data_IF_881494658559
#
_entry.id   IF_881494658559
#
_cell.length_a   1.000
_cell.length_b   1.000
_cell.length_c   1.000
_cell.angle_alpha   90.00
_cell.angle_beta   90.00
_cell.angle_gamma   90.00
#
_symmetry.space_group_name_H-M   'P 1'
#
loop_
_entity.id
_entity.type
_entity.pdbx_description
1 polymer ?
#
# COMPACT_ATOMS: atom_id res chain seq x y z
N UNK A 1 22.33 3.91 15.04
CA UNK A 1 22.34 2.70 13.43
C UNK A 1 21.49 4.63 12.41
N UNK A 2 23.22 4.75 12.10
CA UNK A 2 22.47 5.76 10.84
C UNK A 2 21.68 5.21 9.58
N UNK A 3 20.71 5.67 10.03
CA UNK A 3 19.74 6.20 8.66
C UNK A 3 20.29 6.56 7.39
N UNK A 4 20.92 5.66 6.55
CA UNK A 4 21.37 6.02 5.66
C UNK A 4 20.13 5.99 4.79
N UNK A 5 20.21 7.32 3.68
CA UNK A 5 18.90 7.00 2.83
C UNK A 5 18.79 5.52 1.86
N UNK A 6 17.51 5.54 1.89
CA UNK A 6 17.49 4.33 0.95
C UNK A 6 17.67 4.42 -0.08
N UNK A 7 17.93 5.20 -1.07
CA UNK A 7 18.01 5.22 -2.36
C UNK A 7 20.07 5.39 -2.36
N UNK A 8 20.49 5.73 -1.39
CA UNK A 8 22.26 6.21 -1.33
C UNK A 8 22.66 4.62 -1.20
N UNK A 9 21.39 3.65 -0.25
CA UNK A 9 22.27 2.54 0.17
C UNK A 9 22.12 1.32 -1.02
N UNK A 10 20.97 1.91 -2.01
CA UNK A 10 20.79 1.28 -3.01
C UNK A 10 21.02 1.36 -4.79
N UNK A 11 22.06 2.45 -4.76
CA UNK A 11 22.78 3.34 -5.63
C UNK A 11 22.20 3.67 -6.40
N UNK A 12 20.72 4.34 -6.18
CA UNK A 12 19.70 4.32 -7.42
C UNK A 12 20.11 5.53 -7.74
N UNK A 13 19.42 5.96 -9.02
CA UNK A 13 19.56 7.12 -9.85
C UNK A 13 18.63 8.42 -8.75
N UNK A 14 19.09 9.64 -8.32
CA UNK A 14 18.39 10.32 -7.61
C UNK A 14 17.34 11.15 -8.46
N UNK A 15 17.81 11.55 -10.04
CA UNK A 15 16.75 12.10 -10.94
C UNK A 15 15.83 11.04 -11.28
N UNK A 16 15.41 10.07 -10.78
CA UNK A 16 13.92 9.21 -11.24
C UNK A 16 12.92 9.48 -10.24
N UNK A 17 13.49 9.86 -8.87
CA UNK A 17 12.37 10.64 -7.88
C UNK A 17 12.08 12.15 -8.01
N UNK A 18 13.05 12.50 -8.54
CA UNK A 18 12.51 14.24 -8.92
C UNK A 18 11.48 13.77 -9.83
N UNK A 19 12.13 13.29 -11.12
CA UNK A 19 10.82 13.00 -11.77
C UNK A 19 9.17 12.64 -11.41
N UNK A 20 9.47 11.47 -10.91
CA UNK A 20 7.95 11.09 -9.77
C UNK A 20 7.60 11.93 -9.05
N UNK A 21 8.52 12.98 -8.39
CA UNK A 21 7.45 13.59 -7.47
C UNK A 21 7.25 14.79 -8.49
N UNK A 22 7.93 15.86 -9.70
CA UNK A 22 7.14 16.46 -10.25
C UNK A 22 6.00 15.69 -10.89
N UNK A 23 5.65 14.60 -11.35
CA UNK A 23 4.31 14.09 -12.40
C UNK A 23 3.34 14.22 -10.70
N UNK A 24 3.93 13.66 -9.75
CA UNK A 24 2.90 13.43 -9.08
C UNK A 24 2.39 14.93 -8.40
N UNK A 25 3.06 16.22 -8.45
CA UNK A 25 2.48 17.76 -8.14
C UNK A 25 2.04 18.00 -9.41
N UNK A 26 2.04 17.65 -10.24
CA UNK A 26 1.26 18.08 -11.33
C UNK A 26 0.27 17.59 -11.74
N UNK A 27 -0.10 16.11 -11.47
CA UNK A 27 -1.46 15.18 -11.00
C UNK A 27 -2.40 16.33 -10.50
N UNK A 28 -1.40 16.33 -8.86
CA UNK A 28 -2.33 17.17 -8.12
C UNK A 28 -2.89 18.32 -8.34
N UNK A 29 -2.14 19.06 -9.48
CA UNK A 29 -2.12 20.13 -9.51
C UNK A 29 -3.94 20.13 -10.17
N UNK A 30 -3.72 19.04 -11.17
CA UNK A 30 -4.96 19.00 -12.25
C UNK A 30 -6.31 18.45 -11.92
N UNK A 31 -5.58 17.46 -10.82
CA UNK A 31 -6.92 17.49 -9.65
C UNK A 31 -8.09 18.44 -8.84
N UNK A 32 -6.96 19.06 -8.50
CA UNK A 32 -7.19 20.71 -7.73
C UNK A 32 -7.61 21.84 -8.39
N UNK A 33 -7.24 21.57 -9.92
CA UNK A 33 -7.96 23.02 -11.06
C UNK A 33 -9.49 21.96 -11.77
N UNK A 34 -9.95 20.80 -11.43
CA UNK A 34 -11.10 20.05 -11.50
C UNK A 34 -10.48 19.07 -13.44
N UNK A 35 -9.60 19.59 -13.57
CA UNK A 35 -9.36 19.32 -14.92
C UNK A 35 -9.35 17.05 -14.88
N UNK A 36 -8.81 16.79 -13.74
CA UNK A 36 -9.00 15.64 -13.62
C UNK A 36 -9.71 14.95 -12.33
N UNK A 37 -10.18 13.84 -12.68
CA UNK A 37 -11.20 13.03 -11.29
C UNK A 37 -10.25 12.65 -9.93
N UNK A 38 -10.68 13.10 -9.13
CA UNK A 38 -9.72 12.92 -7.83
C UNK A 38 -9.79 11.45 -7.59
N UNK A 39 -10.77 10.75 -8.07
CA UNK A 39 -11.12 9.05 -8.16
C UNK A 39 -9.73 8.69 -9.41
N UNK A 40 -9.12 8.98 -9.90
CA UNK A 40 -7.64 8.98 -10.48
C UNK A 40 -6.63 9.15 -9.50
N UNK A 41 -6.48 9.81 -8.78
CA UNK A 41 -6.00 9.81 -7.35
C UNK A 41 -5.83 8.10 -6.59
N UNK A 42 -6.81 7.88 -5.86
CA UNK A 42 -7.18 7.19 -5.67
C UNK A 42 -7.39 5.36 -6.23
N UNK A 43 -7.28 5.57 -7.57
CA UNK A 43 -7.14 4.45 -8.57
C UNK A 43 -5.63 4.63 -8.11
N UNK A 44 -4.90 5.04 -8.41
CA UNK A 44 -3.59 4.61 -8.70
C UNK A 44 -3.01 4.44 -7.51
N UNK A 45 -3.30 4.29 -6.49
CA UNK A 45 -2.75 4.17 -4.96
C UNK A 45 -3.29 2.39 -4.93
N UNK A 46 -4.29 2.46 -5.32
CA UNK A 46 -5.02 0.97 -5.38
C UNK A 46 -4.20 0.13 -6.37
N UNK A 47 -3.66 0.51 -7.61
CA UNK A 47 -3.39 -0.27 -8.43
C UNK A 47 -2.13 -0.11 -7.93
N UNK A 48 -0.94 0.53 -7.57
CA UNK A 48 0.38 0.45 -7.69
C UNK A 48 0.63 -0.41 -5.94
N UNK A 49 -0.05 -0.34 -5.05
CA UNK A 49 -0.01 -0.80 -3.72
C UNK A 49 -0.76 -2.08 -4.48
N UNK A 50 -1.87 -2.59 -4.91
CA UNK A 50 -2.24 -3.67 -5.34
C UNK A 50 -0.93 -5.23 -6.16
N UNK A 51 -0.55 -4.45 -7.10
CA UNK A 51 0.71 -4.62 -7.58
C UNK A 51 2.06 -5.29 -6.95
N UNK A 52 2.32 -4.19 -6.15
CA UNK A 52 3.38 -4.37 -5.04
C UNK A 52 3.00 -5.67 -3.67
N UNK A 53 1.39 -5.52 -3.87
CA UNK A 53 1.26 -6.44 -2.48
C UNK A 53 1.16 -8.24 -3.44
N UNK A 54 0.49 -8.28 -4.79
CA UNK A 54 0.78 -9.53 -4.92
C UNK A 54 1.73 -9.93 -6.07
N UNK A 55 2.48 -8.75 -6.14
CA UNK A 55 3.61 -9.78 -7.17
C UNK A 55 5.24 -8.64 -6.27
N UNK A 56 4.96 -8.94 -5.32
CA UNK A 56 6.45 -8.38 -4.35
C UNK A 56 8.01 -8.56 -4.89
N UNK A 57 8.17 -9.67 -5.39
CA UNK A 57 9.96 -9.90 -6.60
C UNK A 57 9.65 -9.40 -7.76
N UNK A 58 8.16 -9.32 -8.53
CA UNK A 58 8.36 -8.80 -10.06
C UNK A 58 8.65 -7.01 -9.58
N UNK A 59 8.01 -6.84 -8.40
CA UNK A 59 8.59 -5.00 -8.04
C UNK A 59 9.25 -4.69 -7.94
N UNK A 60 10.39 -6.02 -7.08
CA UNK A 60 11.64 -5.84 -6.79
C UNK A 60 12.98 -5.59 -7.89
N UNK A 61 12.52 -6.63 -8.91
CA UNK A 61 12.85 -6.44 -10.06
C UNK A 61 12.60 -5.31 -11.21
N UNK A 62 11.38 -4.72 -11.20
CA UNK A 62 10.96 -3.31 -11.86
C UNK A 62 12.12 -2.51 -11.47
N UNK A 63 12.15 -2.42 -10.21
CA UNK A 63 12.61 -1.11 -9.58
C UNK A 63 14.18 -1.33 -9.76
N UNK A 64 14.85 -2.60 -10.43
CA UNK A 64 16.53 -3.13 -10.45
C UNK A 64 17.14 -2.36 -8.89
N UNK A 65 16.65 -3.53 -7.97
CA UNK A 65 17.58 -3.36 -6.60
C UNK A 65 18.67 -4.02 -6.85
N UNK A 66 19.61 -3.68 -6.84
CA UNK A 66 21.09 -3.63 -6.62
C UNK A 66 21.27 -4.64 -5.92
N UNK A 67 20.95 -5.13 -4.32
CA UNK A 67 21.07 -6.43 -4.22
C UNK A 67 19.78 -7.28 -3.83
N UNK A 68 20.00 -8.91 -3.72
CA UNK A 68 18.95 -9.84 -3.01
C UNK A 68 18.84 -9.13 -2.24
N UNK A 69 17.22 -9.44 -1.97
CA UNK A 69 16.27 -9.26 -1.39
C UNK A 69 15.98 -11.08 -0.92
N UNK A 70 15.59 -10.26 0.57
CA UNK A 70 15.43 -11.85 1.60
C UNK A 70 13.85 -12.29 1.85
N UNK A 71 13.18 -13.41 1.60
CA UNK A 71 12.55 -14.01 1.74
C UNK A 71 11.42 -12.93 2.70
N UNK A 72 11.99 -12.32 4.20
CA UNK A 72 11.38 -11.49 4.96
C UNK A 72 11.34 -10.32 4.51
N UNK A 73 12.29 -9.16 3.93
CA UNK A 73 12.13 -8.31 2.72
C UNK A 73 10.89 -8.06 1.79
N UNK A 74 10.84 -9.40 1.09
CA UNK A 74 10.17 -9.11 0.14
C UNK A 74 8.39 -9.29 0.58
N UNK A 75 8.34 -10.53 2.01
CA UNK A 75 6.98 -9.79 2.47
C UNK A 75 6.84 -8.42 3.27
N UNK A 76 7.75 -7.78 3.46
CA UNK A 76 7.41 -6.81 4.05
C UNK A 76 7.04 -5.53 2.89
N UNK A 77 7.86 -5.97 1.78
CA UNK A 77 7.09 -5.30 0.77
C UNK A 77 5.75 -5.50 0.05
N UNK A 78 5.81 -6.70 0.47
CA UNK A 78 4.18 -7.57 -0.01
C UNK A 78 2.99 -6.58 1.54
N UNK A 79 3.50 -6.42 2.47
CA UNK A 79 2.48 -5.53 3.52
C UNK A 79 2.22 -4.05 3.27
N UNK A 80 3.72 -3.70 2.75
CA UNK A 80 3.42 -2.29 2.39
C UNK A 80 3.03 -1.55 1.12
N UNK A 81 2.75 -2.39 -0.01
CA UNK A 81 1.89 -2.68 -0.82
C UNK A 81 0.62 -2.92 -0.24
N UNK A 82 -0.27 -3.87 0.53
CA UNK A 82 -1.23 -3.58 1.20
C UNK A 82 -1.42 -2.43 2.11
N UNK A 83 -0.52 -1.55 2.89
CA UNK A 83 -0.83 -0.15 3.13
C UNK A 83 -1.48 1.14 1.82
N UNK A 84 -0.61 0.57 0.69
CA UNK A 84 -1.12 1.65 0.06
C UNK A 84 -2.26 1.42 -0.77
N UNK A 85 -2.99 0.09 -1.11
CA UNK A 85 -3.74 -0.07 -1.43
C UNK A 85 -4.95 0.60 -0.23
N UNK A 86 -5.08 -0.14 0.94
CA UNK A 86 -5.68 0.09 1.55
C UNK A 86 -5.82 1.79 2.11
N UNK A 87 -5.12 2.54 2.17
CA UNK A 87 -5.05 3.96 1.81
C UNK A 87 -5.86 4.42 0.28
N UNK A 88 -5.48 3.84 -0.56
CA UNK A 88 -6.04 4.15 -2.02
C UNK A 88 -7.63 3.95 -2.02
N UNK A 89 -7.94 2.86 -1.58
CA UNK A 89 -9.59 2.13 -1.13
C UNK A 89 -10.22 3.32 -0.20
N UNK A 90 -9.41 4.14 0.60
CA UNK A 90 -9.87 5.37 1.40
C UNK A 90 -10.03 6.52 0.80
N UNK A 91 -9.49 6.59 -0.08
CA UNK A 91 -9.41 7.94 -1.25
C UNK A 91 -10.30 7.88 -2.32
N UNK A 92 -10.76 6.86 -2.58
CA UNK A 92 -11.73 6.68 -3.99
C UNK A 92 -13.25 6.54 -3.05
N UNK A 93 -13.18 5.92 -1.99
CA UNK A 93 -14.53 6.42 -0.84
C UNK A 93 -14.55 7.74 -1.02
N UNK A 94 -13.88 8.60 -0.13
CA UNK A 94 -14.13 9.56 0.21
C UNK A 94 -14.34 10.57 -1.38
N UNK A 95 -13.63 10.22 -2.54
CA UNK A 95 -13.76 10.91 -4.24
C UNK A 95 -14.74 10.70 -4.37
N UNK A 96 -15.49 9.14 -4.29
CA UNK A 96 -16.91 8.59 -4.97
C UNK A 96 -17.80 9.67 -3.91
N UNK A 97 -17.29 10.49 -3.32
CA UNK A 97 -18.68 11.07 -2.21
C UNK A 97 -19.27 9.98 -1.10
N UNK A 98 -18.63 9.12 -0.98
CA UNK A 98 -19.05 8.49 0.50
C UNK A 98 -18.60 9.07 2.14
N UNK A 99 -19.10 8.97 2.86
CA UNK A 99 -18.94 9.32 4.38
C UNK A 99 -17.89 9.24 4.91
N UNK A 100 -16.71 10.00 5.69
CA UNK A 100 -15.71 9.49 6.19
C UNK A 100 -15.68 8.33 6.55
N UNK A 101 -16.77 8.03 7.52
CA UNK A 101 -17.21 6.55 8.48
C UNK A 101 -17.06 5.15 7.12
N UNK A 102 -17.88 5.43 6.15
CA UNK A 102 -17.65 5.29 5.28
C UNK A 102 -16.38 4.31 4.07
N UNK A 103 -15.41 5.72 3.86
CA UNK A 103 -14.25 5.47 3.59
C UNK A 103 -13.35 4.42 4.58
N UNK A 104 -13.54 4.78 6.05
CA UNK A 104 -12.60 4.39 6.91
C UNK A 104 -13.46 2.64 7.16
N UNK A 105 -14.39 2.30 7.08
CA UNK A 105 -15.06 1.06 6.86
C UNK A 105 -14.69 0.47 5.59
N UNK A 106 -14.44 0.65 4.43
CA UNK A 106 -14.11 0.24 3.21
C UNK A 106 -12.28 0.04 3.09
N UNK A 107 -11.93 0.69 3.88
CA UNK A 107 -10.24 0.26 3.96
C UNK A 107 -9.96 -0.48 5.01
N UNK A 108 -11.02 -0.55 6.20
CA UNK A 108 -10.69 -1.11 7.14
C UNK A 108 -11.12 -2.50 6.65
N UNK A 109 -12.11 -2.85 6.20
CA UNK A 109 -12.75 -3.86 5.51
C UNK A 109 -11.40 -4.69 4.45
N UNK A 110 -10.64 -3.65 3.53
CA UNK A 110 -9.66 -4.04 2.61
C UNK A 110 -8.21 -5.05 3.51
N UNK A 111 -8.38 -3.81 4.22
CA UNK A 111 -6.83 -4.18 5.33
C UNK A 111 -7.21 -5.47 6.21
N UNK A 112 -8.32 -5.91 6.45
CA UNK A 112 -8.95 -7.15 6.93
C UNK A 112 -8.53 -8.53 6.18
N UNK A 113 -8.94 -8.13 5.17
CA UNK A 113 -8.68 -9.12 3.81
C UNK A 113 -7.27 -9.56 3.45
N UNK A 114 -6.40 -8.32 3.09
CA UNK A 114 -4.54 -8.45 3.18
C UNK A 114 -4.40 -8.82 4.50
N UNK A 115 -4.43 -8.57 5.57
CA UNK A 115 -3.92 -9.28 6.75
C UNK A 115 -4.08 -10.66 6.63
N UNK A 116 -5.40 -10.89 6.63
CA UNK A 116 -5.59 -12.46 6.30
C UNK A 116 -5.05 -13.53 5.29
N UNK A 117 -5.00 -13.10 4.46
CA UNK A 117 -3.94 -13.71 3.49
C UNK A 117 -2.76 -13.37 3.47
N UNK A 118 -2.28 -12.41 4.03
CA UNK A 118 -0.64 -12.43 5.05
C UNK A 118 -0.75 -13.34 6.24
N UNK A 119 -1.65 -13.79 6.68
CA UNK A 119 -1.12 -14.74 8.20
C UNK A 119 -1.50 -16.19 7.51
N UNK A 120 -2.24 -16.30 6.27
CA UNK A 120 -2.47 -17.94 5.69
C UNK A 120 -1.06 -17.97 4.65
N UNK A 121 -1.44 -17.74 4.25
CA UNK A 121 0.22 -17.71 2.86
C UNK A 121 1.15 -17.33 3.20
N UNK A 122 1.84 -16.40 4.13
CA UNK A 122 2.88 -15.85 4.10
C UNK A 122 3.58 -15.73 5.27
N UNK A 123 2.59 -15.92 6.73
CA UNK A 123 3.31 -15.88 8.06
C UNK A 123 4.28 -17.54 8.23
N UNK A 124 3.64 -18.16 7.50
CA UNK A 124 4.31 -20.07 7.75
C UNK A 124 5.65 -20.48 6.64
N UNK A 125 5.82 -19.35 5.63
CA UNK A 125 7.00 -19.84 5.03
C UNK A 125 7.86 -18.66 5.44
N UNK A 126 7.87 -17.82 6.85
CA UNK A 126 9.00 -17.38 7.60
C UNK A 126 9.35 -17.29 9.25
N UNK A 127 8.34 -19.32 9.13
CA UNK A 127 8.74 -19.34 10.65
C UNK A 127 7.79 -18.29 11.69
N UNK A 128 7.12 -17.20 10.86
CA UNK A 128 6.84 -16.14 11.97
C UNK A 128 5.25 -17.26 12.30
N UNK A 129 4.81 -16.61 13.96
CA UNK A 129 3.20 -16.54 13.90
C UNK A 129 2.18 -16.19 13.32
N UNK A 130 1.36 -16.88 12.92
CA UNK A 130 -0.19 -16.78 12.28
C UNK A 130 -0.62 -15.70 13.20
N UNK A 131 -0.58 -15.48 14.30
CA UNK A 131 -1.36 -15.13 15.73
C UNK A 131 -1.48 -13.52 15.36
N UNK A 132 -0.48 -12.67 15.03
CA UNK A 132 -0.80 -11.05 15.11
C UNK A 132 -1.45 -10.79 13.93
N UNK A 133 -0.75 -10.82 12.87
CA UNK A 133 -2.20 -10.96 12.00
C UNK A 133 -3.17 -11.29 11.71
N UNK A 134 -3.73 -12.51 12.50
CA UNK A 134 -5.06 -12.72 12.08
C UNK A 134 -5.76 -11.60 13.43
N UNK A 135 -5.14 -11.19 14.44
CA UNK A 135 -5.91 -10.40 15.53
C UNK A 135 -5.92 -9.01 14.67
N UNK A 136 -4.78 -8.90 14.20
CA UNK A 136 -5.30 -7.39 13.03
C UNK A 136 -6.11 -7.75 12.30
N UNK A 137 -6.40 -8.80 11.62
CA UNK A 137 -7.60 -8.71 10.44
C UNK A 137 -8.81 -9.32 11.19
N UNK A 138 -9.07 -9.50 12.46
CA UNK A 138 -10.39 -9.71 13.08
C UNK A 138 -10.18 -8.03 13.55
N UNK A 139 -9.31 -7.69 14.31
CA UNK A 139 -9.80 -6.26 14.74
C UNK A 139 -10.36 -5.08 13.61
N UNK A 140 -9.68 -5.24 12.73
CA UNK A 140 -9.96 -4.86 11.31
C UNK A 140 -11.31 -4.87 10.64
N UNK A 141 -11.92 -5.70 10.56
CA UNK A 141 -13.15 -6.15 10.34
C UNK A 141 -14.00 -5.91 11.09
N UNK A 142 -13.93 -5.69 12.53
CA UNK A 142 -14.66 -5.29 13.76
C UNK A 142 -14.70 -3.52 13.53
N UNK A 143 -13.59 -3.25 13.58
CA UNK A 143 -13.47 -1.29 13.41
C UNK A 143 -14.38 -1.64 12.13
N UNK A 144 -14.32 -2.27 11.14
CA UNK A 144 -15.06 -1.90 9.57
C UNK A 144 -16.71 -1.66 9.58
N UNK A 145 -16.70 -2.73 10.61
CA UNK A 145 -18.23 -2.90 11.32
C UNK A 145 -18.47 -2.06 11.85
N UNK A 146 -18.08 -1.44 12.80
CA UNK A 146 -18.35 -0.25 13.91
C UNK A 146 -18.30 1.05 13.38
N UNK A 147 -17.41 1.24 12.02
CA UNK A 147 -17.56 2.71 11.10
C UNK A 147 -18.64 3.04 10.57
N UNK A 148 -19.63 1.47 10.19
CA UNK A 148 -21.04 1.88 9.53
C UNK A 148 -22.04 2.05 10.29
N UNK A 149 -22.23 1.53 12.16
CA UNK A 149 -23.11 2.53 12.99
C UNK A 149 -22.84 3.36 13.66
#
# INVERSE_FOLDING_TARGET
>A
MSMLPVWEYFDRPKGSQVGVALAFAALGKLILNGALSPLIGGAMYILVGSLIYFTPVSTAELYALSKPMTDFAYSMLTLYGGMITTCGIYLVALAAGLSQPQGFAAALGANALLALKWAIFEAGKLGASKLPPLIWAALSATFSALALM
#
